data_IF_763412073760
#
_entry.id   IF_763412073760
#
_cell.length_a   1.000
_cell.length_b   1.000
_cell.length_c   1.000
_cell.angle_alpha   90.00
_cell.angle_beta   90.00
_cell.angle_gamma   90.00
#
_symmetry.space_group_name_H-M   'P 1'
#
loop_
_entity.id
_entity.type
_entity.pdbx_description
1 polymer ?
#
# COMPACT_ATOMS: atom_id res chain seq x y z
N UNK A 1 14.29 -7.20 24.56
CA UNK A 1 14.92 -8.27 24.27
C UNK A 1 14.79 -8.09 22.72
N UNK A 2 16.42 -8.68 22.33
CA UNK A 2 16.27 -8.29 20.77
C UNK A 2 16.14 -9.34 19.87
N UNK A 3 15.79 -10.42 20.44
CA UNK A 3 15.50 -11.89 19.99
C UNK A 3 14.16 -12.18 19.59
N UNK A 4 13.24 -11.92 20.22
CA UNK A 4 11.78 -11.63 20.40
C UNK A 4 11.63 -10.99 19.17
N UNK A 5 12.04 -10.14 19.26
CA UNK A 5 11.62 -8.98 17.68
C UNK A 5 12.04 -9.35 16.27
N UNK A 6 12.98 -10.31 16.11
CA UNK A 6 13.54 -10.67 15.47
C UNK A 6 12.42 -12.03 15.05
N UNK A 7 11.79 -12.51 15.90
CA UNK A 7 10.70 -13.72 15.85
C UNK A 7 9.53 -13.06 15.48
N UNK A 8 9.57 -11.92 16.00
CA UNK A 8 7.93 -11.19 16.11
C UNK A 8 7.63 -10.52 14.87
N UNK A 9 8.76 -9.63 14.63
CA UNK A 9 8.53 -8.54 13.39
C UNK A 9 8.13 -9.36 11.86
N UNK A 10 8.85 -10.56 11.22
CA UNK A 10 8.14 -11.32 10.33
C UNK A 10 6.73 -11.60 10.25
N UNK A 11 6.15 -12.10 11.19
CA UNK A 11 4.98 -13.02 11.34
C UNK A 11 4.16 -11.31 11.53
N UNK A 12 4.48 -9.91 12.23
CA UNK A 12 3.57 -9.42 12.45
C UNK A 12 3.80 -8.59 10.96
N UNK A 13 4.40 -8.81 9.92
CA UNK A 13 4.73 -8.08 8.66
C UNK A 13 4.24 -8.63 7.74
N UNK A 14 3.81 -10.22 8.02
CA UNK A 14 2.77 -11.27 7.01
C UNK A 14 2.11 -10.38 6.17
N UNK A 15 1.00 -9.33 6.81
CA UNK A 15 -0.04 -8.92 6.39
C UNK A 15 -0.15 -7.65 7.32
N UNK A 16 0.68 -6.76 7.41
CA UNK A 16 0.55 -4.90 7.79
C UNK A 16 -1.04 -4.00 7.32
N UNK A 17 -1.81 -4.84 6.43
CA UNK A 17 -2.77 -4.11 5.47
C UNK A 17 -4.10 -4.60 6.34
N UNK A 18 -3.65 -5.61 6.58
CA UNK A 18 -5.48 -6.39 7.18
C UNK A 18 -5.45 -6.16 8.73
N UNK A 19 -3.98 -5.52 9.23
CA UNK A 19 -4.28 -5.33 10.76
C UNK A 19 -4.09 -3.36 10.81
N UNK A 20 -5.27 -2.67 10.83
CA UNK A 20 -4.97 -1.15 10.98
C UNK A 20 -4.62 -0.48 12.37
N UNK A 21 -3.56 -0.04 12.38
CA UNK A 21 -3.09 0.98 12.95
C UNK A 21 -2.85 1.77 13.31
N UNK A 22 -3.85 2.69 14.44
CA UNK A 22 -4.23 4.31 14.73
C UNK A 22 -3.34 5.31 13.53
N UNK A 23 -2.45 5.04 13.52
CA UNK A 23 -1.30 5.81 13.85
C UNK A 23 -0.58 5.60 12.10
N UNK A 24 -1.22 4.48 11.44
CA UNK A 24 -0.40 4.09 10.23
C UNK A 24 0.73 4.04 10.05
N UNK A 25 1.58 3.88 11.12
CA UNK A 25 2.92 4.00 10.81
C UNK A 25 3.73 3.03 10.01
N UNK A 26 2.82 1.57 9.60
CA UNK A 26 3.64 0.53 8.33
C UNK A 26 3.86 1.72 7.02
N UNK A 27 2.59 2.22 6.95
CA UNK A 27 2.72 2.98 5.41
C UNK A 27 4.22 4.35 5.73
N UNK A 28 3.75 4.42 6.66
CA UNK A 28 5.55 5.35 7.01
C UNK A 28 6.79 4.60 6.70
N UNK A 29 6.93 3.57 7.26
CA UNK A 29 8.11 3.07 6.70
C UNK A 29 8.18 2.61 5.35
N UNK A 30 6.92 2.18 4.36
CA UNK A 30 7.39 2.15 3.34
C UNK A 30 7.83 3.41 2.31
N UNK A 31 6.64 4.71 2.80
CA UNK A 31 7.56 5.77 2.58
C UNK A 31 8.87 5.84 2.81
N UNK A 32 9.58 5.53 3.78
CA UNK A 32 11.18 5.83 3.89
C UNK A 32 11.85 5.08 3.61
N UNK A 33 11.39 4.10 3.10
CA UNK A 33 12.29 3.05 2.07
C UNK A 33 12.15 3.69 0.44
N UNK A 34 11.24 4.71 0.33
CA UNK A 34 11.35 5.02 -0.91
C UNK A 34 12.83 5.61 -1.27
N UNK A 35 13.44 6.26 -0.71
CA UNK A 35 14.49 6.86 -1.08
C UNK A 35 14.37 7.58 -2.43
N UNK A 36 14.04 8.06 -3.16
CA UNK A 36 13.34 8.65 -4.33
C UNK A 36 13.22 10.21 -4.26
N UNK A 37 14.20 11.05 -4.49
CA UNK A 37 14.51 12.55 -4.15
C UNK A 37 12.84 12.77 -5.31
N UNK A 38 12.26 12.73 -6.29
CA UNK A 38 11.41 13.40 -7.19
C UNK A 38 10.60 12.53 -6.34
N UNK A 39 9.81 11.52 -5.64
CA UNK A 39 8.85 10.97 -4.68
C UNK A 39 8.62 12.06 -3.74
N UNK A 40 9.61 12.45 -2.79
CA UNK A 40 9.48 13.15 -1.70
C UNK A 40 9.48 14.79 -2.21
N UNK A 41 10.00 15.21 -3.20
CA UNK A 41 10.18 16.29 -3.87
C UNK A 41 7.91 16.71 -4.19
N UNK A 42 7.32 15.61 -4.50
CA UNK A 42 6.13 15.63 -4.81
C UNK A 42 4.92 15.68 -3.76
N UNK A 43 5.76 15.08 -2.13
CA UNK A 43 5.15 14.78 -1.12
C UNK A 43 4.70 16.53 -0.46
N UNK A 44 6.30 16.84 -0.79
CA UNK A 44 6.32 18.06 -0.51
C UNK A 44 5.39 19.51 -1.02
N UNK A 45 5.00 19.52 -2.25
CA UNK A 45 4.20 20.03 -3.67
C UNK A 45 3.16 19.64 -2.52
N UNK A 46 2.40 18.33 -2.28
CA UNK A 46 1.08 18.11 -1.35
C UNK A 46 0.88 18.61 -0.37
N UNK A 47 1.84 19.38 0.25
CA UNK A 47 1.95 19.67 1.45
C UNK A 47 1.64 18.62 2.58
N UNK A 48 2.09 17.45 2.47
CA UNK A 48 1.56 16.28 3.46
C UNK A 48 2.44 16.06 4.53
N UNK A 49 2.20 16.53 5.83
CA UNK A 49 3.15 16.49 6.94
C UNK A 49 4.02 15.57 7.14
N UNK A 50 5.29 15.52 6.78
CA UNK A 50 6.37 14.04 6.96
C UNK A 50 6.97 14.37 8.28
N UNK A 51 5.98 14.99 9.12
CA UNK A 51 7.40 14.95 10.53
C UNK A 51 7.67 14.12 11.22
N UNK A 52 7.30 12.68 10.57
CA UNK A 52 7.84 11.41 11.53
C UNK A 52 8.12 10.39 10.62
N UNK A 53 8.82 10.42 9.38
CA UNK A 53 9.35 9.38 9.01
C UNK A 53 10.01 8.48 9.88
N UNK A 54 10.19 7.40 10.32
CA UNK A 54 11.26 6.65 11.41
C UNK A 54 12.70 7.11 10.64
N UNK A 55 13.79 7.64 11.68
CA UNK A 55 15.00 7.96 11.08
C UNK A 55 15.72 6.67 10.69
N UNK A 56 15.35 5.90 11.46
CA UNK A 56 15.98 4.31 11.22
C UNK A 56 15.67 3.02 11.21
N UNK A 57 15.37 2.38 9.68
CA UNK A 57 14.25 1.36 9.59
C UNK A 57 15.28 0.13 10.28
N UNK A 58 15.20 -0.54 11.75
CA UNK A 58 15.96 -1.63 11.72
C UNK A 58 15.83 -3.50 10.90
N UNK A 59 14.60 -3.01 10.05
CA UNK A 59 14.32 -4.29 9.49
C UNK A 59 14.23 -4.00 7.90
N UNK A 60 14.69 -5.06 7.46
CA UNK A 60 14.39 -4.47 5.54
C UNK A 60 11.84 -5.50 5.75
N UNK A 61 11.14 -4.31 6.61
CA UNK A 61 9.69 -4.67 6.50
C UNK A 61 9.44 -5.38 5.28
N UNK A 62 9.13 -4.86 4.07
CA UNK A 62 8.43 -4.70 3.19
C UNK A 62 8.57 -6.59 2.39
N UNK A 63 10.08 -6.91 2.85
CA UNK A 63 10.55 -8.54 2.57
C UNK A 63 9.44 -9.43 2.98
N UNK A 64 9.31 -9.27 4.61
CA UNK A 64 7.97 -10.11 5.07
C UNK A 64 6.62 -9.89 4.52
N UNK A 65 5.92 -9.07 3.85
CA UNK A 65 5.25 -9.08 3.37
C UNK A 65 4.68 -10.60 2.68
N UNK A 66 3.44 -11.39 2.90
CA UNK A 66 3.29 -12.28 2.47
C UNK A 66 1.63 -12.25 1.55
N UNK A 67 0.86 -11.37 2.56
CA UNK A 67 -0.58 -11.79 1.95
C UNK A 67 -0.56 -9.96 1.41
N UNK A 68 -1.34 -9.86 0.80
CA UNK A 68 -1.57 -8.43 0.22
C UNK A 68 -3.10 -8.07 -0.82
N UNK A 69 -4.47 -7.70 0.08
CA UNK A 69 -5.43 -7.63 -0.87
C UNK A 69 -5.50 -5.68 -1.12
N UNK A 70 -5.46 -5.75 -2.95
CA UNK A 70 -5.03 -4.95 -3.14
C UNK A 70 -6.70 -3.65 -2.73
N UNK A 71 -7.37 -3.70 -2.29
CA UNK A 71 -8.60 -3.00 -2.20
C UNK A 71 -8.03 -2.52 -0.47
N UNK A 72 -8.21 -3.12 0.07
CA UNK A 72 -7.40 -2.92 1.66
C UNK A 72 -6.06 -2.31 2.08
N UNK A 73 -5.39 -2.27 0.97
CA UNK A 73 -4.25 -1.53 0.40
C UNK A 73 -4.63 -0.12 0.47
N UNK A 74 -5.92 0.18 -0.94
CA UNK A 74 -5.61 1.39 -1.35
C UNK A 74 -6.69 1.99 0.03
N UNK A 75 -7.33 1.37 0.46
CA UNK A 75 -8.05 2.02 1.42
C UNK A 75 -7.43 2.49 3.00
N UNK A 76 -6.30 1.87 3.28
CA UNK A 76 -5.52 2.00 4.26
C UNK A 76 -4.71 3.42 3.88
N UNK A 77 -4.64 3.63 2.26
CA UNK A 77 -3.75 4.30 1.92
C UNK A 77 -4.20 5.53 2.17
N UNK A 78 -5.38 5.71 1.72
CA UNK A 78 -6.48 7.00 1.78
C UNK A 78 -6.73 7.49 3.29
N UNK A 79 -6.93 6.20 4.11
CA UNK A 79 -7.39 6.59 5.67
C UNK A 79 -5.42 7.65 5.95
N UNK A 80 -4.79 6.76 5.60
CA UNK A 80 -3.48 7.64 6.21
C UNK A 80 -3.28 8.92 5.60
N UNK A 81 -3.59 8.98 4.49
CA UNK A 81 -3.60 10.27 3.29
C UNK A 81 -4.54 11.21 3.95
N UNK A 82 -5.81 11.12 4.24
CA UNK A 82 -6.90 12.14 4.86
C UNK A 82 -5.97 12.35 6.48
N UNK A 83 -5.42 11.23 7.05
CA UNK A 83 -4.81 12.15 8.21
C UNK A 83 -3.41 12.43 8.40
N UNK A 84 -2.67 12.04 7.22
CA UNK A 84 -1.87 13.44 7.50
C UNK A 84 -1.66 14.68 6.15
N UNK A 85 -2.84 14.90 5.51
CA UNK A 85 -3.49 16.25 5.27
C UNK A 85 -4.28 16.81 5.99
N UNK A 86 -4.62 16.14 6.99
CA UNK A 86 -6.04 16.96 8.02
C UNK A 86 -7.21 17.29 7.47
N UNK A 87 -7.41 16.58 6.08
CA UNK A 87 -9.04 16.70 5.37
C UNK A 87 -9.84 15.26 6.20
N UNK A 88 -10.84 16.75 6.46
CA UNK A 88 -11.69 15.89 7.54
C UNK A 88 -13.31 15.64 6.50
N UNK A 89 -13.17 16.23 5.24
CA UNK A 89 -14.14 16.21 4.42
C UNK A 89 -14.15 15.10 3.39
N UNK A 90 -15.25 15.34 2.37
CA UNK A 90 -14.87 14.45 1.21
C UNK A 90 -13.61 14.72 0.37
N UNK A 91 -13.08 13.69 0.03
CA UNK A 91 -11.68 14.67 -0.46
C UNK A 91 -12.18 14.63 -2.16
N UNK A 92 -12.03 15.98 -2.77
CA UNK A 92 -11.45 16.59 -4.08
C UNK A 92 -11.16 15.72 -4.74
N UNK A 93 -11.60 16.09 -6.57
CA UNK A 93 -10.60 15.60 -7.65
C UNK A 93 -9.04 15.18 -7.73
N UNK A 94 -8.96 16.61 -7.32
CA UNK A 94 -7.37 17.15 -7.27
C UNK A 94 -6.33 15.88 -6.05
N UNK A 95 -7.60 15.10 -4.89
CA UNK A 95 -6.97 14.40 -3.67
C UNK A 95 -6.38 13.24 -3.88
N UNK A 96 -7.83 12.85 -5.07
CA UNK A 96 -7.39 11.33 -5.71
C UNK A 96 -6.44 11.10 -6.66
N UNK A 97 -6.32 11.93 -7.61
CA UNK A 97 -5.29 11.97 -8.07
C UNK A 97 -3.34 11.95 -7.59
N UNK A 98 -3.12 12.70 -6.52
CA UNK A 98 -2.24 12.15 -5.34
C UNK A 98 -2.42 11.15 -4.82
N UNK A 99 -3.54 10.79 -4.31
CA UNK A 99 -3.67 9.01 -3.60
C UNK A 99 -3.48 8.22 -4.48
N UNK A 100 -4.22 8.65 -5.42
CA UNK A 100 -3.26 7.46 -7.03
C UNK A 100 -1.95 7.60 -7.38
N UNK A 101 -1.19 8.64 -7.30
CA UNK A 101 -0.11 8.93 -7.53
C UNK A 101 0.68 7.89 -5.92
N UNK A 102 0.61 8.06 -5.09
CA UNK A 102 1.09 7.76 -3.39
C UNK A 102 0.74 6.43 -3.25
N UNK A 103 -0.33 5.41 -4.01
CA UNK A 103 -0.80 4.22 -3.55
C UNK A 103 0.40 3.43 -4.62
N UNK A 104 0.29 4.15 -5.82
CA UNK A 104 1.22 3.21 -7.07
C UNK A 104 2.90 3.66 -7.25
N UNK A 105 3.14 4.74 -6.56
CA UNK A 105 4.82 4.88 -5.48
C UNK A 105 5.00 3.98 -4.67
N UNK A 106 4.11 3.68 -3.24
CA UNK A 106 4.40 2.82 -2.38
C UNK A 106 4.42 1.25 -2.99
N UNK A 107 3.59 0.78 -3.76
CA UNK A 107 3.47 -0.43 -4.34
C UNK A 107 4.47 -0.62 -5.28
N UNK A 108 4.99 0.48 -6.43
CA UNK A 108 6.12 0.26 -7.12
C UNK A 108 7.48 0.30 -5.93
N UNK A 109 7.74 0.28 -4.98
CA UNK A 109 8.50 0.00 -4.09
C UNK A 109 8.18 -1.66 -3.72
N UNK A 110 7.08 -1.94 -3.55
CA UNK A 110 6.46 -3.29 -3.06
C UNK A 110 6.82 -4.57 -4.43
N UNK A 111 6.98 -3.99 -5.33
CA UNK A 111 7.47 -5.42 -6.49
C UNK A 111 9.03 -4.83 -6.64
N UNK A 112 9.64 -3.84 -6.55
CA UNK A 112 10.57 -3.50 -7.50
C UNK A 112 11.74 -3.53 -6.33
N UNK A 113 12.35 -3.18 -5.22
CA UNK A 113 12.99 -2.99 -4.48
C UNK A 113 12.85 -4.15 -3.14
N UNK A 114 12.24 -5.00 -3.16
CA UNK A 114 12.48 -6.19 -1.90
C UNK A 114 12.27 -7.57 -2.13
N UNK A 115 12.33 -7.67 -2.93
CA UNK A 115 12.49 -9.63 -3.58
C UNK A 115 11.17 -10.08 -3.15
N UNK A 116 10.09 -9.70 -3.00
CA UNK A 116 8.38 -10.16 -1.95
C UNK A 116 8.60 -11.19 -2.38
N UNK A 117 8.30 -12.31 -1.60
CA UNK A 117 7.83 -13.29 -2.04
C UNK A 117 6.29 -13.33 -1.72
N UNK A 118 5.65 -12.64 -1.82
CA UNK A 118 4.11 -12.85 -2.15
C UNK A 118 3.12 -14.19 -1.98
N UNK A 119 2.80 -14.58 -0.77
CA UNK A 119 2.15 -16.00 -1.28
C UNK A 119 0.19 -15.95 -1.80
N UNK A 120 -0.25 -15.13 -0.89
CA UNK A 120 -1.71 -14.60 -1.45
C UNK A 120 -1.71 -12.96 -1.56
N UNK A 121 -2.13 -13.08 -3.11
CA UNK A 121 -2.51 -11.63 -3.90
C UNK A 121 -4.34 -11.36 -4.13
N UNK A 122 -5.12 -10.72 -3.17
CA UNK A 122 -6.38 -10.68 -3.56
C UNK A 122 -6.84 -9.48 -4.08
N UNK A 123 -7.77 -9.64 -5.28
CA UNK A 123 -8.09 -8.18 -5.81
C UNK A 123 -9.61 -7.97 -5.86
N UNK A 124 -10.10 -7.08 -5.35
CA UNK A 124 -11.64 -6.47 -5.47
C UNK A 124 -12.27 -5.54 -5.88
N UNK A 125 -13.10 -6.24 -6.57
CA UNK A 125 -13.84 -4.97 -6.99
C UNK A 125 -14.27 -3.67 -6.47
N UNK A 126 -14.03 -2.40 -6.29
CA UNK A 126 -14.78 -1.37 -5.29
C UNK A 126 -15.66 -0.82 -6.51
N UNK A 127 -17.11 -0.50 -5.67
CA UNK A 127 -17.66 0.63 -6.17
C UNK A 127 -18.03 2.04 -6.46
N UNK A 128 -16.34 2.05 -6.03
CA UNK A 128 -15.91 3.90 -6.39
C UNK A 128 -15.16 3.68 -7.64
N UNK A 129 -15.27 4.47 -8.45
CA UNK A 129 -14.39 5.02 -9.69
C UNK A 129 -13.15 5.04 -9.57
N UNK A 130 -12.82 5.89 -8.84
CA UNK A 130 -11.47 6.23 -8.49
C UNK A 130 -10.39 4.41 -7.79
N UNK A 131 -11.15 4.08 -6.95
CA UNK A 131 -10.53 2.93 -7.04
C UNK A 131 -10.13 2.21 -7.96
N UNK A 132 -10.83 2.01 -9.00
CA UNK A 132 -11.06 1.38 -10.27
C UNK A 132 -9.66 1.72 -11.04
N UNK A 133 -9.20 3.16 -10.81
CA UNK A 133 -8.35 3.95 -11.87
C UNK A 133 -7.19 3.41 -11.03
N UNK A 134 -6.82 3.45 -9.52
CA UNK A 134 -5.96 3.08 -9.18
C UNK A 134 -5.35 1.88 -8.90
N UNK A 135 -6.37 0.94 -8.57
CA UNK A 135 -6.37 -0.90 -9.43
C UNK A 135 -6.17 -1.28 -10.52
N UNK A 136 -6.16 -0.36 -11.56
CA UNK A 136 -5.91 -0.33 -12.64
C UNK A 136 -4.68 -0.28 -13.10
N UNK A 137 -3.70 0.57 -12.58
CA UNK A 137 -2.57 1.17 -12.68
C UNK A 137 -1.76 0.26 -11.65
N UNK A 138 -2.12 -0.35 -10.76
CA UNK A 138 -1.51 -1.45 -9.69
C UNK A 138 -1.38 -2.50 -10.62
N UNK A 139 -2.10 -2.76 -10.99
CA UNK A 139 -2.59 -4.43 -12.23
C UNK A 139 -1.24 -4.04 -13.42
N UNK A 140 -1.42 -2.74 -13.98
CA UNK A 140 -0.36 -2.48 -15.10
C UNK A 140 0.96 -2.82 -14.44
N UNK A 141 1.03 -2.10 -13.19
CA UNK A 141 2.61 -2.42 -12.44
C UNK A 141 3.06 -3.96 -12.54
N UNK A 142 2.02 -5.16 -12.38
CA UNK A 142 2.41 -6.19 -11.51
C UNK A 142 2.40 -6.76 -13.14
N UNK A 143 1.52 -6.49 -13.91
CA UNK A 143 2.07 -6.79 -15.82
C UNK A 143 3.61 -6.74 -16.13
N UNK A 144 3.85 -5.23 -15.90
CA UNK A 144 5.52 -5.20 -15.87
C UNK A 144 6.63 -6.17 -15.46
N UNK A 145 6.31 -6.45 -14.19
CA UNK A 145 7.09 -7.38 -13.39
C UNK A 145 6.68 -8.50 -12.59
N UNK A 146 6.91 -9.48 -13.97
CA UNK A 146 6.11 -10.63 -13.70
C UNK A 146 7.28 -11.48 -13.09
N UNK A 147 8.60 -11.00 -12.18
CA UNK A 147 8.69 -11.99 -11.49
C UNK A 147 7.75 -12.06 -9.68
N UNK A 148 7.44 -10.82 -9.66
CA UNK A 148 6.42 -10.43 -8.69
C UNK A 148 5.52 -11.95 -8.19
N UNK A 149 5.10 -12.12 -8.92
CA UNK A 149 3.85 -13.47 -9.60
C UNK A 149 4.07 -14.67 -9.24
N UNK A 150 5.46 -14.80 -9.21
CA UNK A 150 5.97 -16.26 -9.18
C UNK A 150 6.02 -17.02 -8.21
N UNK A 151 5.78 -15.98 -7.14
CA UNK A 151 5.41 -17.29 -6.07
C UNK A 151 4.06 -17.28 -5.15
N UNK A 152 3.40 -16.40 -5.77
CA UNK A 152 1.79 -16.40 -5.68
C UNK A 152 1.23 -17.78 -6.17
N UNK A 153 0.84 -18.32 -4.70
CA UNK A 153 -0.28 -19.85 -4.35
C UNK A 153 -1.19 -19.67 -4.35
N UNK A 154 -2.20 -18.46 -4.08
CA UNK A 154 -3.17 -17.75 -3.98
C UNK A 154 -3.81 -16.68 -4.78
N UNK A 155 -4.56 -16.62 -5.42
CA UNK A 155 -5.07 -15.80 -6.30
C UNK A 155 -6.33 -15.45 -6.08
N UNK A 156 -6.61 -14.77 -5.32
CA UNK A 156 -8.71 -14.47 -5.06
C UNK A 156 -8.95 -13.51 -5.73
N UNK A 157 -9.97 -13.44 -6.79
CA UNK A 157 -10.34 -11.88 -7.24
C UNK A 157 -12.12 -12.34 -6.93
N UNK A 158 -12.08 -11.13 -6.51
CA UNK A 158 -13.65 -10.41 -5.54
C UNK A 158 -14.14 -9.61 -6.90
N UNK A 159 -15.01 -9.89 -7.61
CA UNK A 159 -15.91 -9.36 -8.65
C UNK A 159 -17.08 -9.80 -7.98
N UNK A 160 -17.95 -8.83 -7.32
CA UNK A 160 -19.44 -9.33 -7.03
C UNK A 160 -19.93 -9.43 -7.88
N UNK A 161 -21.23 -10.97 -7.69
CA UNK A 161 -21.99 -11.07 -8.52
C UNK A 161 -23.14 -9.67 -9.19
N UNK A 162 -23.16 -9.61 -10.34
CA UNK A 162 -24.44 -8.31 -10.39
C UNK A 162 -25.70 -8.97 -9.59
N UNK A 163 -26.01 -7.60 -8.86
CA UNK A 163 -27.14 -7.61 -8.44
C UNK A 163 -28.38 -7.42 -9.44
N UNK A 164 -28.91 -8.54 -10.09
CA UNK A 164 -29.96 -8.43 -10.43
C UNK A 164 -31.03 -8.15 -9.84
N UNK A 165 -31.37 -7.16 -9.93
CA UNK A 165 -32.49 -6.46 -9.04
C UNK A 165 -33.83 -6.42 -9.81
N UNK A 166 -34.40 -7.43 -9.47
CA UNK A 166 -36.02 -7.92 -9.85
C UNK A 166 -37.06 -6.54 -9.55
#
# INVERSE_FOLDING_TARGET
NKLWCRLAIPLLWEDPFSIPTKNYNFIKIYLHNLNDDDFNTKLDEYKIVNNSLPSNILFNYPRFLKYLNIYEFIYLVEKWFKSATGIRKQLATTDFEKLRFICVSIFRIIIIENEVNLHTLEIEKSGFDYYLACIGNILELILKNPNFIHHIRNLNLYFGNSYVGS
#
